data_IF_160989940348
#
_entry.id   IF_160989940348
#
_cell.length_a   1.000
_cell.length_b   1.000
_cell.length_c   1.000
_cell.angle_alpha   90.00
_cell.angle_beta   90.00
_cell.angle_gamma   90.00
#
_symmetry.space_group_name_H-M   'P 1'
#
loop_
_entity.id
_entity.type
_entity.pdbx_description
1 polymer ?
#
# COMPACT_ATOMS: atom_id res chain seq x y z
N UNK A 1 56.87 -149.93 -50.73
CA UNK A 1 58.23 -150.15 -49.62
C UNK A 1 59.23 -149.58 -49.60
N UNK A 2 59.51 -148.42 -48.82
CA UNK A 2 60.66 -147.78 -48.22
C UNK A 2 61.66 -148.63 -47.78
N UNK A 3 63.08 -149.00 -48.48
CA UNK A 3 64.13 -149.73 -47.99
C UNK A 3 65.07 -148.68 -47.39
N UNK A 4 64.72 -148.89 -45.73
CA UNK A 4 65.63 -147.61 -44.87
C UNK A 4 67.17 -148.59 -44.97
N UNK A 5 68.13 -148.30 -45.28
CA UNK A 5 69.50 -148.79 -44.63
C UNK A 5 70.43 -147.65 -43.65
N UNK A 6 70.51 -147.81 -42.38
CA UNK A 6 71.69 -146.91 -41.66
C UNK A 6 70.86 -145.63 -41.52
N UNK A 7 69.49 -145.44 -41.05
CA UNK A 7 68.49 -144.63 -40.10
C UNK A 7 68.94 -142.95 -40.75
N UNK A 8 69.64 -142.65 -41.62
CA UNK A 8 69.63 -141.38 -42.21
C UNK A 8 68.93 -142.32 -43.59
N UNK A 9 67.77 -140.92 -43.71
CA UNK A 9 67.21 -141.46 -44.95
C UNK A 9 67.77 -141.28 -46.24
N UNK A 10 68.60 -142.66 -46.86
CA UNK A 10 69.35 -142.57 -48.03
C UNK A 10 67.88 -141.91 -48.98
N UNK A 11 68.05 -140.65 -49.25
CA UNK A 11 67.66 -139.66 -49.97
C UNK A 11 67.71 -140.62 -51.73
N UNK A 12 66.71 -141.42 -52.02
CA UNK A 12 66.22 -142.39 -53.28
C UNK A 12 66.19 -141.12 -54.47
N UNK A 13 66.64 -141.85 -55.31
CA UNK A 13 66.13 -140.68 -56.89
C UNK A 13 65.06 -140.19 -56.54
N UNK A 14 64.32 -141.44 -55.94
CA UNK A 14 62.53 -140.53 -55.59
C UNK A 14 62.16 -139.44 -54.63
N UNK A 15 63.13 -139.34 -53.48
CA UNK A 15 63.15 -138.36 -52.16
C UNK A 15 63.71 -136.85 -52.78
N UNK A 16 64.81 -137.30 -53.96
CA UNK A 16 65.08 -135.99 -54.87
C UNK A 16 64.54 -135.51 -55.56
N UNK A 17 63.88 -136.33 -56.25
CA UNK A 17 62.72 -136.28 -57.29
C UNK A 17 61.32 -135.21 -56.67
N UNK A 18 60.88 -135.99 -55.58
CA UNK A 18 60.45 -135.39 -54.62
C UNK A 18 60.40 -134.02 -53.76
N UNK A 19 61.90 -134.11 -53.36
CA UNK A 19 62.10 -132.76 -52.86
C UNK A 19 62.74 -131.43 -54.31
N UNK A 20 62.91 -131.87 -55.29
CA UNK A 20 62.92 -131.09 -56.73
C UNK A 20 61.55 -130.80 -56.89
N UNK A 21 60.26 -131.88 -56.99
CA UNK A 21 59.19 -131.02 -57.52
C UNK A 21 58.41 -130.67 -56.29
N UNK A 22 58.83 -130.57 -55.09
CA UNK A 22 58.44 -129.31 -53.98
C UNK A 22 59.24 -127.99 -53.95
N UNK A 23 60.34 -128.21 -54.49
CA UNK A 23 61.15 -126.92 -54.66
C UNK A 23 60.30 -126.37 -55.88
N UNK A 24 60.26 -126.94 -56.81
CA UNK A 24 59.68 -126.71 -58.36
C UNK A 24 57.84 -126.24 -58.32
N UNK A 25 57.46 -126.83 -57.10
CA UNK A 25 56.11 -126.41 -56.80
C UNK A 25 56.04 -125.28 -56.28
N UNK A 26 57.16 -125.30 -54.85
CA UNK A 26 57.11 -123.85 -54.48
C UNK A 26 58.34 -122.14 -55.28
N UNK A 27 59.10 -122.56 -56.31
CA UNK A 27 59.47 -122.14 -57.30
C UNK A 27 58.46 -121.53 -58.06
N UNK A 28 57.09 -122.20 -58.27
CA UNK A 28 55.84 -122.09 -59.10
C UNK A 28 55.29 -121.35 -58.68
N UNK A 29 54.83 -121.46 -57.67
CA UNK A 29 53.79 -120.68 -56.18
C UNK A 29 54.38 -119.42 -55.72
N UNK A 30 55.87 -119.38 -55.48
CA UNK A 30 56.73 -117.69 -55.41
C UNK A 30 56.68 -117.15 -57.15
N UNK A 31 56.41 -117.52 -57.94
CA UNK A 31 56.83 -117.28 -59.64
C UNK A 31 55.15 -116.77 -59.59
N UNK A 32 54.23 -117.48 -59.00
CA UNK A 32 52.60 -117.25 -59.20
C UNK A 32 52.62 -115.68 -58.23
N UNK A 33 52.90 -115.69 -57.04
CA UNK A 33 52.78 -114.83 -55.99
C UNK A 33 53.64 -113.41 -56.67
N UNK A 34 54.95 -113.80 -57.16
CA UNK A 34 55.53 -112.44 -57.85
C UNK A 34 55.50 -112.30 -59.06
N UNK A 35 54.30 -112.83 -59.45
CA UNK A 35 53.95 -112.22 -61.03
C UNK A 35 52.55 -111.60 -60.55
N UNK A 36 51.80 -112.20 -59.64
CA UNK A 36 50.69 -111.14 -59.06
C UNK A 36 50.94 -109.75 -58.15
N UNK A 37 52.24 -109.63 -57.72
CA UNK A 37 52.65 -108.16 -56.92
C UNK A 37 52.47 -106.76 -57.89
N UNK A 38 52.48 -107.06 -59.27
CA UNK A 38 52.64 -106.09 -60.12
C UNK A 38 51.42 -105.81 -60.12
N UNK A 39 50.28 -106.65 -60.01
CA UNK A 39 48.72 -106.41 -60.22
C UNK A 39 48.03 -105.90 -58.97
N UNK A 40 48.39 -106.47 -57.67
CA UNK A 40 48.53 -105.41 -56.37
C UNK A 40 48.83 -104.12 -56.08
N UNK A 41 50.23 -103.86 -56.41
CA UNK A 41 51.22 -102.47 -56.75
C UNK A 41 50.39 -101.77 -58.14
N UNK A 42 49.79 -102.16 -58.97
CA UNK A 42 49.37 -100.86 -59.54
C UNK A 42 47.94 -100.81 -58.90
N UNK A 43 47.05 -101.47 -58.46
CA UNK A 43 45.57 -101.17 -57.89
C UNK A 43 46.03 -100.49 -56.80
N UNK A 44 47.24 -100.88 -55.72
CA UNK A 44 47.61 -99.82 -54.86
C UNK A 44 48.36 -98.55 -55.53
N UNK A 45 48.56 -98.30 -56.53
CA UNK A 45 49.28 -97.00 -57.10
C UNK A 45 47.63 -96.08 -57.70
N UNK A 46 46.46 -96.74 -58.16
CA UNK A 46 45.58 -95.84 -58.78
C UNK A 46 44.63 -95.60 -57.73
N UNK A 47 44.80 -96.18 -56.66
CA UNK A 47 44.10 -96.00 -55.43
C UNK A 47 44.78 -94.63 -54.47
N UNK A 48 46.12 -94.63 -54.96
CA UNK A 48 46.91 -93.41 -54.15
C UNK A 48 46.56 -92.67 -55.27
N UNK A 49 46.59 -92.07 -56.20
CA UNK A 49 45.96 -91.69 -57.12
C UNK A 49 45.04 -90.96 -56.99
N UNK A 50 43.70 -91.81 -56.79
CA UNK A 50 42.59 -91.20 -56.40
C UNK A 50 42.34 -90.68 -55.64
N UNK A 51 43.16 -91.22 -54.46
CA UNK A 51 43.10 -90.68 -53.17
C UNK A 51 43.84 -89.16 -52.93
N UNK A 52 44.90 -89.16 -54.22
CA UNK A 52 45.43 -87.85 -54.14
C UNK A 52 44.93 -86.53 -54.76
N UNK A 53 43.96 -87.07 -56.40
CA UNK A 53 43.04 -86.27 -56.90
C UNK A 53 41.85 -85.18 -55.79
N UNK A 54 41.31 -86.73 -54.77
CA UNK A 54 40.57 -86.29 -53.68
C UNK A 54 41.06 -85.29 -52.88
N UNK A 55 42.20 -85.80 -52.28
CA UNK A 55 42.85 -84.48 -51.43
C UNK A 55 42.89 -83.56 -52.07
N UNK A 56 43.87 -82.61 -53.22
CA UNK A 56 43.76 -81.37 -54.10
C UNK A 56 42.30 -81.01 -54.57
N UNK A 57 41.36 -81.68 -54.78
CA UNK A 57 39.90 -81.19 -54.60
C UNK A 57 39.08 -81.02 -52.94
N UNK A 58 39.86 -81.14 -52.50
CA UNK A 58 39.55 -80.80 -50.96
C UNK A 58 40.24 -79.71 -50.32
N UNK A 59 41.81 -79.52 -51.06
CA UNK A 59 42.32 -78.31 -50.82
C UNK A 59 42.48 -77.31 -51.62
N UNK A 60 41.60 -77.05 -52.81
CA UNK A 60 40.91 -76.10 -53.37
C UNK A 60 39.48 -75.51 -53.00
N UNK A 61 38.99 -76.58 -52.58
CA UNK A 61 37.78 -76.41 -51.72
C UNK A 61 37.94 -75.46 -50.44
N UNK A 62 39.15 -75.90 -49.66
CA UNK A 62 39.39 -75.42 -48.39
C UNK A 62 40.14 -73.63 -48.75
N UNK A 63 40.87 -73.41 -49.74
CA UNK A 63 41.15 -72.10 -50.55
C UNK A 63 39.51 -71.09 -50.46
N UNK A 64 39.65 -71.88 -51.48
CA UNK A 64 37.87 -71.46 -51.43
C UNK A 64 37.25 -70.83 -50.25
N UNK A 65 36.97 -71.66 -49.12
CA UNK A 65 36.33 -71.48 -47.86
C UNK A 65 37.33 -70.28 -46.77
N UNK A 66 38.60 -70.13 -47.40
CA UNK A 66 39.67 -69.05 -46.97
C UNK A 66 39.82 -68.03 -47.40
N UNK A 67 39.16 -67.98 -48.87
CA UNK A 67 38.82 -66.53 -49.74
C UNK A 67 37.84 -65.58 -49.20
N UNK A 68 36.58 -66.74 -48.69
CA UNK A 68 35.12 -66.32 -48.24
C UNK A 68 35.43 -66.02 -46.87
N UNK A 69 35.93 -66.62 -46.42
CA UNK A 69 36.46 -65.65 -44.78
C UNK A 69 36.96 -64.77 -44.59
N UNK A 70 37.75 -64.52 -45.52
CA UNK A 70 38.80 -63.54 -45.37
C UNK A 70 38.16 -62.32 -45.75
N UNK A 71 37.08 -62.35 -46.76
CA UNK A 71 36.08 -61.25 -47.33
C UNK A 71 35.39 -61.23 -46.18
N UNK A 72 34.66 -62.17 -45.53
CA UNK A 72 34.04 -61.80 -44.24
C UNK A 72 34.53 -61.18 -42.83
N UNK A 73 35.90 -61.46 -42.97
CA UNK A 73 36.66 -60.43 -41.78
C UNK A 73 36.82 -59.60 -42.20
N UNK A 74 37.31 -58.62 -43.47
CA UNK A 74 36.78 -57.70 -44.62
C UNK A 74 35.88 -56.91 -43.91
N UNK A 75 34.53 -57.32 -44.38
CA UNK A 75 33.14 -57.00 -44.16
C UNK A 75 32.57 -56.78 -42.84
N UNK A 76 32.78 -57.29 -42.17
CA UNK A 76 32.86 -57.25 -40.41
C UNK A 76 34.08 -56.02 -39.67
N UNK A 77 35.44 -55.42 -40.47
CA UNK A 77 36.35 -55.10 -39.82
C UNK A 77 35.62 -53.34 -40.80
N UNK A 78 34.81 -53.60 -41.62
CA UNK A 78 34.11 -52.33 -42.39
C UNK A 78 33.20 -51.90 -41.36
N UNK A 79 32.13 -53.09 -41.34
CA UNK A 79 31.08 -52.60 -40.23
C UNK A 79 31.92 -52.03 -38.87
N UNK A 80 32.49 -52.57 -38.60
CA UNK A 80 33.00 -52.24 -36.77
C UNK A 80 33.28 -50.42 -37.31
N UNK A 81 33.98 -50.47 -38.15
CA UNK A 81 34.62 -48.78 -38.40
C UNK A 81 33.24 -47.53 -38.58
N UNK A 82 32.52 -48.09 -39.37
CA UNK A 82 30.96 -47.68 -39.51
C UNK A 82 30.27 -47.75 -38.17
N UNK A 83 29.86 -48.78 -37.52
CA UNK A 83 29.71 -48.63 -36.00
C UNK A 83 30.17 -47.79 -35.09
N UNK A 84 31.95 -48.00 -35.13
CA UNK A 84 32.49 -46.67 -34.56
C UNK A 84 32.11 -45.37 -34.92
N UNK A 85 31.94 -44.91 -36.39
CA UNK A 85 31.07 -43.51 -36.66
C UNK A 85 29.74 -43.48 -36.12
N UNK A 86 28.91 -44.26 -36.09
CA UNK A 86 27.32 -44.44 -35.72
C UNK A 86 27.68 -43.76 -34.29
N UNK A 87 28.70 -44.66 -33.10
CA UNK A 87 28.70 -44.11 -31.57
C UNK A 87 29.14 -42.88 -31.61
N UNK A 88 29.92 -42.35 -31.92
CA UNK A 88 30.85 -41.08 -32.02
C UNK A 88 30.16 -40.15 -32.70
N UNK A 89 29.16 -40.37 -33.68
CA UNK A 89 27.96 -39.11 -33.58
C UNK A 89 26.73 -39.17 -32.90
N UNK A 90 26.62 -40.63 -31.92
CA UNK A 90 25.61 -40.55 -30.90
C UNK A 90 26.07 -39.76 -29.71
N UNK A 91 27.44 -39.96 -29.14
CA UNK A 91 27.94 -39.14 -28.08
C UNK A 91 27.63 -38.10 -28.71
N UNK A 92 27.77 -37.40 -29.59
CA UNK A 92 27.56 -35.65 -30.31
C UNK A 92 26.53 -35.28 -29.67
N UNK A 93 25.23 -35.82 -30.10
CA UNK A 93 24.07 -35.64 -30.13
C UNK A 93 23.56 -35.85 -28.72
N UNK A 94 23.95 -36.68 -27.97
CA UNK A 94 24.25 -36.36 -26.60
C UNK A 94 24.80 -35.72 -25.59
N UNK A 95 25.70 -35.17 -25.98
CA UNK A 95 26.40 -33.80 -25.41
C UNK A 95 25.62 -32.69 -25.97
N UNK A 96 24.99 -32.71 -27.01
CA UNK A 96 24.30 -31.59 -27.29
C UNK A 96 22.96 -31.37 -26.88
N UNK A 97 22.57 -32.74 -26.45
CA UNK A 97 20.96 -32.10 -26.08
C UNK A 97 21.61 -32.37 -24.27
N UNK A 98 22.11 -32.22 -24.13
CA UNK A 98 22.92 -31.98 -22.60
C UNK A 98 22.80 -30.90 -22.20
N UNK A 99 23.28 -30.12 -23.07
CA UNK A 99 23.68 -28.11 -23.31
C UNK A 99 21.94 -27.70 -23.35
N UNK A 100 21.29 -28.36 -24.35
CA UNK A 100 20.27 -27.62 -24.83
C UNK A 100 19.25 -27.92 -23.06
N UNK A 101 19.22 -28.94 -22.59
CA UNK A 101 18.33 -29.24 -21.29
C UNK A 101 19.48 -28.57 -20.00
N UNK A 102 20.26 -28.07 -20.01
CA UNK A 102 20.94 -26.89 -19.33
C UNK A 102 20.74 -25.49 -20.11
N UNK A 103 20.74 -25.40 -21.02
CA UNK A 103 19.73 -24.12 -21.45
C UNK A 103 18.44 -24.14 -21.00
N UNK A 104 17.67 -24.80 -21.08
CA UNK A 104 16.39 -24.44 -21.50
C UNK A 104 15.90 -24.50 -19.48
N UNK A 105 16.96 -25.15 -19.09
CA UNK A 105 16.89 -24.98 -17.27
C UNK A 105 17.75 -23.64 -16.87
N UNK A 106 18.62 -23.00 -17.64
CA UNK A 106 18.52 -21.40 -17.45
C UNK A 106 17.83 -20.75 -17.84
N UNK A 107 16.80 -20.70 -18.81
CA UNK A 107 15.26 -20.13 -19.41
C UNK A 107 14.00 -20.09 -18.32
N UNK A 108 14.21 -21.71 -17.78
CA UNK A 108 13.04 -21.45 -16.87
C UNK A 108 13.01 -21.24 -15.73
N UNK A 109 14.74 -20.92 -15.06
CA UNK A 109 15.06 -20.37 -14.09
C UNK A 109 14.65 -19.02 -14.48
N UNK A 110 15.13 -18.25 -15.45
CA UNK A 110 14.91 -16.86 -15.66
C UNK A 110 13.29 -16.16 -15.76
N UNK A 111 12.85 -17.31 -16.12
CA UNK A 111 11.03 -17.02 -16.41
C UNK A 111 10.67 -16.81 -14.94
N UNK A 112 11.12 -17.68 -14.20
CA UNK A 112 10.66 -17.62 -12.47
C UNK A 112 11.06 -16.34 -12.14
N UNK A 113 12.46 -15.78 -12.25
CA UNK A 113 12.66 -14.48 -11.70
C UNK A 113 11.58 -13.09 -12.26
N UNK A 114 11.46 -13.46 -13.47
CA UNK A 114 10.72 -12.55 -13.87
C UNK A 114 9.25 -12.43 -13.62
N UNK A 115 8.65 -13.72 -13.34
CA UNK A 115 6.94 -13.66 -12.41
C UNK A 115 7.14 -13.26 -11.43
N UNK A 116 8.25 -13.45 -10.56
CA UNK A 116 8.16 -13.11 -9.35
C UNK A 116 8.24 -11.66 -9.26
N UNK A 117 9.38 -10.94 -9.89
CA UNK A 117 9.49 -9.33 -9.77
C UNK A 117 7.94 -8.29 -10.58
N UNK A 118 7.80 -9.13 -11.78
CA UNK A 118 6.27 -8.74 -11.72
C UNK A 118 5.15 -8.98 -10.90
N UNK A 119 4.89 -9.99 -9.84
CA UNK A 119 4.05 -9.49 -8.69
C UNK A 119 4.19 -9.02 -7.51
N UNK A 120 5.72 -8.74 -8.02
CA UNK A 120 6.37 -7.52 -6.99
C UNK A 120 6.13 -6.27 -7.33
N UNK A 121 6.05 -5.99 -8.65
CA UNK A 121 5.55 -4.59 -9.31
C UNK A 121 4.08 -4.23 -9.46
N UNK A 122 3.41 -5.26 -9.60
CA UNK A 122 2.08 -5.58 -9.08
C UNK A 122 1.72 -4.99 -7.58
N UNK A 123 2.09 -5.28 -6.64
CA UNK A 123 1.94 -5.37 -5.50
C UNK A 123 1.89 -3.90 -5.33
N UNK A 124 3.42 -3.37 -5.27
CA UNK A 124 4.21 -1.85 -5.17
C UNK A 124 2.98 -1.02 -6.31
N UNK A 125 2.36 -1.18 -7.22
CA UNK A 125 1.51 -0.77 -8.11
C UNK A 125 0.21 -0.16 -7.22
N UNK A 126 -0.53 -1.12 -6.95
CA UNK A 126 -1.52 -1.57 -5.81
C UNK A 126 -1.13 -0.52 -5.07
N UNK A 127 -0.29 -0.33 -4.02
CA UNK A 127 0.06 0.32 -2.84
C UNK A 127 -0.04 1.94 -3.60
N UNK A 128 0.41 1.82 -4.31
CA UNK A 128 0.11 3.43 -5.19
C UNK A 128 -0.70 3.80 -5.44
N UNK A 129 -1.67 3.00 -6.06
CA UNK A 129 -3.25 3.27 -6.05
C UNK A 129 -4.12 3.59 -5.06
N UNK A 130 -3.70 2.87 -3.88
CA UNK A 130 -4.03 3.36 -2.83
C UNK A 130 -4.26 4.22 -2.10
N UNK A 131 -2.73 4.66 -2.09
CA UNK A 131 -2.05 6.10 -1.63
C UNK A 131 -2.82 6.56 -2.39
N UNK A 132 -2.69 7.06 -3.79
CA UNK A 132 -3.55 8.20 -4.64
C UNK A 132 -4.77 8.22 -4.49
N UNK A 133 -5.61 6.95 -4.28
CA UNK A 133 -7.09 7.12 -3.74
C UNK A 133 -7.00 7.69 -1.89
N UNK A 134 -6.20 7.82 -1.24
CA UNK A 134 -6.30 8.09 0.33
C UNK A 134 -6.12 9.81 -0.12
N UNK A 135 -5.45 10.10 -1.07
CA UNK A 135 -4.90 11.75 -1.04
C UNK A 135 -6.37 12.16 -2.00
N UNK A 136 -6.96 11.58 -2.90
CA UNK A 136 -8.29 12.19 -2.97
C UNK A 136 -8.82 12.13 -2.46
N UNK A 137 -9.29 11.26 -1.55
CA UNK A 137 -10.46 11.66 -0.44
C UNK A 137 -10.45 12.76 0.96
N UNK A 138 -8.96 12.85 1.07
CA UNK A 138 -8.23 14.38 1.84
C UNK A 138 -8.82 15.24 1.46
N UNK A 139 -8.28 14.99 -0.03
CA UNK A 139 -8.66 16.30 -0.66
C UNK A 139 -10.08 17.17 -1.11
N UNK A 140 -11.19 16.33 -0.96
CA UNK A 140 -12.18 16.06 -0.69
C UNK A 140 -12.80 17.09 0.23
N UNK A 141 -12.21 16.27 1.52
CA UNK A 141 -12.34 16.98 3.00
C UNK A 141 -12.33 18.39 3.21
N UNK A 142 -10.80 18.67 2.39
CA UNK A 142 -10.23 20.14 2.23
C UNK A 142 -11.57 21.01 1.70
N UNK A 143 -11.98 20.47 0.46
CA UNK A 143 -13.18 21.50 -0.54
C UNK A 143 -14.22 21.29 0.34
N UNK A 144 -14.67 19.93 0.92
CA UNK A 144 -15.73 20.44 2.02
C UNK A 144 -15.59 21.49 3.11
N UNK A 145 -14.57 21.01 4.05
CA UNK A 145 -14.38 22.26 4.52
C UNK A 145 -13.73 23.44 4.15
N UNK A 146 -13.49 23.96 3.15
CA UNK A 146 -13.55 25.15 2.31
C UNK A 146 -14.75 25.69 1.96
N UNK A 147 -15.95 25.35 1.75
CA UNK A 147 -17.47 25.04 1.66
C UNK A 147 -18.10 25.67 2.74
N UNK A 148 -17.43 24.74 3.88
CA UNK A 148 -18.41 25.25 5.19
C UNK A 148 -17.36 26.84 5.65
N UNK A 149 -16.27 27.24 5.13
CA UNK A 149 -15.87 28.38 5.83
C UNK A 149 -16.28 29.34 4.63
N UNK A 150 -16.61 29.39 3.37
CA UNK A 150 -16.84 30.19 2.63
C UNK A 150 -18.56 30.68 2.97
N UNK A 151 -19.29 29.56 3.68
CA UNK A 151 -20.93 29.77 4.15
C UNK A 151 -20.83 30.36 5.19
N UNK A 152 -19.92 30.24 6.06
CA UNK A 152 -19.74 31.26 7.44
C UNK A 152 -19.19 32.71 6.93
N UNK A 153 -18.22 32.83 5.96
CA UNK A 153 -17.85 34.03 5.79
C UNK A 153 -19.15 35.13 4.92
N UNK A 154 -19.82 34.05 4.16
CA UNK A 154 -20.88 34.87 3.75
C UNK A 154 -22.35 35.26 4.56
N UNK A 155 -22.15 34.16 5.71
CA UNK A 155 -23.17 34.54 6.81
C UNK A 155 -22.76 36.54 7.79
N UNK A 156 -21.51 35.95 7.72
CA UNK A 156 -21.07 37.46 8.55
C UNK A 156 -21.35 38.66 7.85
N UNK A 157 -20.57 38.25 6.56
CA UNK A 157 -20.87 39.62 5.84
C UNK A 157 -22.14 40.32 5.52
N UNK A 158 -23.33 39.05 5.63
CA UNK A 158 -24.89 39.12 5.64
C UNK A 158 -24.97 40.02 6.63
N UNK A 159 -24.54 39.44 8.09
CA UNK A 159 -24.70 39.97 9.80
C UNK A 159 -24.14 41.76 9.29
N UNK A 160 -23.03 42.04 9.13
CA UNK A 160 -22.33 42.89 8.71
C UNK A 160 -22.91 43.86 8.31
N UNK A 161 -24.07 43.49 7.28
CA UNK A 161 -24.32 44.23 6.22
C UNK A 161 -25.77 44.88 7.21
N UNK A 162 -26.58 43.81 7.39
CA UNK A 162 -27.93 44.34 7.89
C UNK A 162 -27.58 45.23 9.51
N UNK A 163 -26.35 44.96 10.18
CA UNK A 163 -25.72 46.61 11.34
C UNK A 163 -25.97 47.41 10.35
N UNK A 164 -25.01 47.79 9.33
CA UNK A 164 -24.30 48.36 8.68
C UNK A 164 -25.67 49.48 8.25
N UNK A 165 -26.72 48.88 7.60
CA UNK A 165 -28.40 49.11 7.29
C UNK A 165 -28.92 49.67 8.42
N UNK A 166 -28.87 49.40 9.46
CA UNK A 166 -29.33 49.47 11.08
C UNK A 166 -28.74 50.83 11.57
N UNK A 167 -27.35 51.09 11.37
CA UNK A 167 -26.52 52.17 11.96
C UNK A 167 -27.12 53.23 10.82
N UNK A 168 -27.34 52.85 9.83
CA UNK A 168 -27.51 54.12 8.42
C UNK A 168 -29.08 54.93 8.94
N UNK A 169 -29.85 53.69 9.16
CA UNK A 169 -31.28 54.19 9.88
C UNK A 169 -31.20 55.00 10.88
N UNK A 170 -30.40 54.50 11.71
CA UNK A 170 -30.09 55.06 13.42
C UNK A 170 -29.94 56.92 13.19
N UNK A 171 -28.81 56.81 12.05
CA UNK A 171 -28.04 58.02 11.67
C UNK A 171 -28.74 58.62 11.07
N UNK A 172 -29.76 58.41 9.93
CA UNK A 172 -30.85 59.10 9.07
C UNK A 172 -31.79 59.39 10.05
N UNK A 173 -32.27 59.12 11.37
CA UNK A 173 -33.24 59.51 12.55
C UNK A 173 -32.68 60.39 13.66
N UNK A 174 -31.66 59.98 13.76
CA UNK A 174 -30.97 61.01 15.10
C UNK A 174 -30.04 62.72 13.98
N UNK A 175 -29.44 62.58 12.95
CA UNK A 175 -28.68 63.52 12.39
C UNK A 175 -29.09 64.34 12.33
N UNK A 176 -30.87 64.55 12.26
CA UNK A 176 -31.33 66.33 12.13
C UNK A 176 -31.60 66.40 13.55
N UNK A 177 -31.84 65.52 14.50
CA UNK A 177 -32.14 65.99 15.81
C UNK A 177 -30.55 66.47 16.40
N UNK A 178 -29.44 65.95 15.88
CA UNK A 178 -28.52 66.21 16.73
C UNK A 178 -27.52 67.34 15.77
N UNK A 179 -27.86 67.19 14.75
CA UNK A 179 -27.74 69.09 14.69
C UNK A 179 -28.30 70.00 14.54
N UNK A 180 -29.81 69.92 15.26
CA UNK A 180 -30.32 70.97 15.89
C UNK A 180 -30.04 71.17 17.08
N UNK A 181 -29.19 70.17 18.01
CA UNK A 181 -28.97 69.84 19.50
C UNK A 181 -27.65 70.50 19.34
N UNK A 182 -27.02 70.09 18.30
CA UNK A 182 -25.28 70.87 18.57
C UNK A 182 -24.97 72.51 19.07
N UNK A 183 -25.63 73.37 18.37
CA UNK A 183 -25.56 74.59 18.90
C UNK A 183 -25.94 75.01 20.11
N UNK A 184 -27.24 74.52 21.34
CA UNK A 184 -27.24 74.50 22.38
C UNK A 184 -26.79 73.91 23.18
N UNK A 185 -26.09 72.66 22.78
CA UNK A 185 -25.40 71.81 23.56
C UNK A 185 -23.76 72.57 23.37
N UNK A 186 -23.19 73.49 22.40
CA UNK A 186 -22.03 73.98 22.77
C UNK A 186 -22.14 75.29 23.55
N UNK A 187 -23.51 76.16 23.49
CA UNK A 187 -23.59 77.24 24.16
C UNK A 187 -23.95 76.73 25.74
N UNK A 188 -24.04 75.75 25.92
CA UNK A 188 -24.35 75.09 27.47
C UNK A 188 -22.73 74.99 27.63
N UNK A 189 -21.72 74.09 27.18
CA UNK A 189 -20.45 73.82 27.36
C UNK A 189 -19.70 75.18 27.52
N UNK A 190 -19.58 75.81 26.43
CA UNK A 190 -18.92 77.39 26.89
C UNK A 190 -19.26 78.35 27.74
N UNK A 191 -20.92 78.20 28.30
CA UNK A 191 -21.58 79.17 29.38
C UNK A 191 -21.31 78.36 30.57
N UNK A 192 -21.65 76.88 30.83
CA UNK A 192 -21.78 77.02 32.04
C UNK A 192 -19.92 75.76 32.69
N UNK A 193 -19.64 76.57 33.82
CA UNK A 193 -18.53 75.38 34.10
C UNK A 193 -18.81 74.69 34.81
N UNK A 194 -18.05 73.30 35.13
CA UNK A 194 -18.41 72.12 35.65
C UNK A 194 -19.28 72.13 37.28
N UNK A 195 -19.23 73.24 38.31
CA UNK A 195 -19.49 73.49 39.25
C UNK A 195 -20.82 73.80 39.16
N UNK A 196 -21.03 75.23 38.11
CA UNK A 196 -22.57 75.30 37.68
C UNK A 196 -23.37 74.15 36.69
N UNK A 197 -23.29 72.79 36.25
CA UNK A 197 -23.49 72.15 35.57
C UNK A 197 -24.19 71.15 36.30
N UNK A 198 -23.34 70.86 37.67
CA UNK A 198 -23.51 69.60 38.78
C UNK A 198 -24.19 70.91 39.56
N UNK A 199 -24.36 71.82 39.64
CA UNK A 199 -25.83 72.78 40.36
C UNK A 199 -26.84 72.79 39.29
N UNK A 200 -27.01 72.66 38.40
CA UNK A 200 -28.11 72.69 37.65
C UNK A 200 -28.92 71.44 37.60
N UNK A 201 -27.92 70.28 37.23
CA UNK A 201 -28.48 68.48 37.69
C UNK A 201 -28.79 68.86 39.05
N UNK A 202 -28.16 69.06 40.21
CA UNK A 202 -29.16 69.38 41.51
C UNK A 202 -30.41 69.98 41.27
N UNK A 203 -30.46 70.98 40.73
CA UNK A 203 -31.65 72.43 40.75
C UNK A 203 -32.64 71.15 40.15
N UNK A 204 -32.08 70.62 38.83
CA UNK A 204 -33.42 70.21 37.97
C UNK A 204 -33.88 68.50 38.99
N UNK A 205 -33.21 67.77 39.86
CA UNK A 205 -33.57 66.38 40.46
C UNK A 205 -34.69 67.49 41.04
N UNK A 206 -34.55 68.40 41.82
CA UNK A 206 -35.40 69.19 42.90
C UNK A 206 -36.71 69.65 42.21
N UNK A 207 -36.45 69.88 40.90
CA UNK A 207 -37.96 70.76 40.41
C UNK A 207 -39.02 69.87 40.47
N UNK A 208 -39.46 68.47 40.08
CA UNK A 208 -40.56 67.57 40.70
C UNK A 208 -40.98 68.03 42.29
N UNK A 209 -40.20 67.66 43.42
CA UNK A 209 -40.57 68.11 44.40
C UNK A 209 -40.92 69.25 44.99
N UNK A 210 -40.20 70.69 44.74
CA UNK A 210 -40.64 71.77 44.43
C UNK A 210 -42.22 72.04 43.73
N UNK A 211 -42.11 71.30 42.69
CA UNK A 211 -43.43 71.66 41.76
C UNK A 211 -44.53 70.85 43.02
N UNK A 212 -44.46 69.54 43.07
CA UNK A 212 -45.08 69.12 44.18
C UNK A 212 -45.86 69.83 45.65
N UNK A 213 -44.78 70.52 46.25
CA UNK A 213 -45.26 71.24 47.03
C UNK A 213 -45.25 72.54 46.74
N UNK A 214 -45.25 73.17 45.19
CA UNK A 214 -45.84 74.09 44.83
C UNK A 214 -47.62 74.32 44.96
N UNK A 215 -47.74 72.96 44.11
CA UNK A 215 -48.71 72.33 43.95
C UNK A 215 -50.01 72.14 44.97
N UNK A 216 -49.38 71.29 46.04
CA UNK A 216 -49.96 70.84 47.19
C UNK A 216 -50.21 71.80 48.24
N UNK A 217 -48.83 72.61 48.60
CA UNK A 217 -48.82 73.05 50.01
C UNK A 217 -48.75 74.42 49.76
N UNK A 218 -48.41 75.32 48.74
CA UNK A 218 -48.17 76.35 48.45
C UNK A 218 -49.65 77.25 47.69
N UNK A 219 -49.92 76.84 46.82
CA UNK A 219 -50.86 76.81 45.76
C UNK A 219 -52.50 76.97 46.61
N UNK A 220 -52.81 76.77 47.50
CA UNK A 220 -53.71 76.21 48.93
C UNK A 220 -53.82 77.41 49.48
N UNK A 221 -52.32 77.71 50.08
CA UNK A 221 -52.34 78.91 51.03
C UNK A 221 -52.30 80.35 50.49
N UNK A 222 -51.97 80.23 49.09
CA UNK A 222 -52.12 81.37 48.15
C UNK A 222 -53.56 81.79 47.72
N UNK A 223 -54.66 80.63 47.54
CA UNK A 223 -55.52 80.88 47.26
C UNK A 223 -56.64 81.09 48.52
N UNK A 224 -55.79 80.65 50.03
CA UNK A 224 -56.36 81.26 51.48
C UNK A 224 -55.88 82.27 51.73
N UNK A 225 -55.06 83.06 51.45
CA UNK A 225 -53.95 84.60 51.59
C UNK A 225 -54.74 85.61 50.38
N UNK A 226 -55.65 85.49 49.59
CA UNK A 226 -56.52 85.91 49.23
C UNK A 226 -57.77 86.49 49.91
N UNK A 227 -58.20 85.47 50.58
CA UNK A 227 -58.58 85.45 51.80
C UNK A 227 -58.44 86.51 52.93
N UNK A 228 -57.25 86.63 53.39
CA UNK A 228 -56.98 87.06 54.86
C UNK A 228 -56.58 88.47 54.67
N UNK A 229 -56.55 88.74 53.33
CA UNK A 229 -57.15 90.42 53.21
C UNK A 229 -57.73 91.27 54.07
N UNK A 230 -58.89 90.74 54.16
CA UNK A 230 -60.41 91.16 55.26
C UNK A 230 -59.75 90.45 56.40
N UNK A 231 -59.17 89.66 57.15
CA UNK A 231 -59.23 89.83 58.09
C UNK A 231 -58.17 90.15 58.99
N UNK A 232 -57.09 90.57 58.01
CA UNK A 232 -55.64 91.44 58.79
C UNK A 232 -56.80 93.29 58.99
N UNK A 233 -58.09 93.24 58.23
CA UNK A 233 -58.54 94.28 58.53
C UNK A 233 -59.46 94.61 60.31
N UNK A 234 -60.13 93.77 60.02
CA UNK A 234 -60.70 92.55 61.39
C UNK A 234 -59.75 92.92 62.54
N UNK A 235 -58.84 92.69 62.58
CA UNK A 235 -58.02 92.59 63.68
C UNK A 235 -57.44 93.82 63.98
N UNK A 236 -57.19 95.05 62.96
CA UNK A 236 -56.49 96.20 62.95
C UNK A 236 -57.93 97.04 63.69
N UNK A 237 -58.78 96.75 63.26
CA UNK A 237 -60.30 97.30 63.93
C UNK A 237 -60.49 96.82 65.58
N UNK A 238 -60.32 95.66 65.92
CA UNK A 238 -60.44 95.20 67.22
C UNK A 238 -59.21 95.66 68.21
N UNK A 239 -58.08 96.01 67.77
CA UNK A 239 -56.81 96.50 68.53
C UNK A 239 -57.71 98.24 68.67
N UNK A 240 -58.29 98.56 68.05
CA UNK A 240 -58.64 99.78 67.60
C UNK A 240 -60.07 99.83 69.18
N UNK A 241 -60.74 99.18 68.91
CA UNK A 241 -61.74 98.74 70.08
C UNK A 241 -61.15 98.53 71.44
N UNK A 242 -60.19 97.91 71.80
CA UNK A 242 -59.37 97.51 72.46
C UNK A 242 -58.21 99.17 73.18
N UNK A 243 -57.87 99.93 72.08
CA UNK A 243 -57.24 101.23 72.74
C UNK A 243 -58.51 102.05 73.08
N UNK A 244 -59.39 101.83 72.42
CA UNK A 244 -60.82 102.77 72.79
C UNK A 244 -61.43 102.03 74.31
N UNK A 245 -61.38 101.26 74.75
CA UNK A 245 -61.92 100.71 76.11
C UNK A 245 -61.07 100.96 77.23
N UNK A 246 -59.76 101.01 77.11
CA UNK A 246 -58.71 101.47 77.65
C UNK A 246 -58.60 102.98 78.17
N UNK A 247 -59.95 103.86 76.82
CA UNK A 247 -60.00 105.26 77.73
C UNK A 247 -61.15 105.67 78.18
N UNK A 248 -62.00 104.74 78.62
CA UNK A 248 -63.19 104.69 79.04
C UNK A 248 -63.52 103.86 80.92
N UNK A 249 -62.43 103.90 81.23
CA UNK A 249 -63.09 103.66 82.90
C UNK A 249 -62.49 105.12 83.42
N UNK A 250 -63.61 105.56 84.62
CA UNK A 250 -63.32 106.28 85.62
C UNK A 250 -62.75 106.05 86.60
N UNK A 251 -61.69 106.67 86.87
CA UNK A 251 -60.89 106.29 88.13
C UNK A 251 -59.64 106.56 88.43
N UNK A 252 -59.00 106.10 87.12
CA UNK A 252 -57.42 106.30 87.13
C UNK A 252 -56.72 107.76 86.42
N UNK A 253 -57.40 108.49 87.32
CA UNK A 253 -56.81 110.07 87.05
C UNK A 253 -55.74 110.20 88.51
N UNK A 254 -56.00 109.64 89.32
CA UNK A 254 -54.86 109.48 90.54
C UNK A 254 -53.69 108.68 90.51
N UNK A 255 -53.21 108.19 89.23
CA UNK A 255 -51.60 107.80 89.21
C UNK A 255 -50.91 108.32 88.14
N UNK A 256 -51.55 109.54 87.64
CA UNK A 256 -50.74 110.38 86.41
C UNK A 256 -49.68 111.12 86.90
N UNK A 257 -49.29 110.78 88.25
CA UNK A 257 -48.32 111.95 89.11
C UNK A 257 -47.21 111.02 90.09
N UNK A 258 -46.70 109.53 89.00
CA UNK A 258 -45.81 108.52 89.64
C UNK A 258 -45.09 108.24 88.16
N UNK A 259 -45.49 108.23 87.26
CA UNK A 259 -44.89 108.07 86.35
C UNK A 259 -43.81 108.76 85.10
N UNK A 260 -43.52 109.94 85.46
CA UNK A 260 -42.69 110.70 84.68
C UNK A 260 -41.25 111.18 84.76
N UNK A 261 -40.94 110.08 85.69
CA UNK A 261 -39.19 109.49 85.49
C UNK A 261 -38.64 108.73 85.32
N UNK A 262 -39.08 108.20 84.46
CA UNK A 262 -38.58 106.36 83.79
C UNK A 262 -38.59 105.95 82.33
N UNK A 263 -38.47 107.27 81.65
CA UNK A 263 -37.88 106.91 80.14
C UNK A 263 -37.12 107.98 79.44
N UNK A 264 -35.91 108.08 80.38
CA UNK A 264 -34.87 108.72 79.72
C UNK A 264 -33.75 107.74 79.86
N UNK A 265 -34.45 106.42 79.67
CA UNK A 265 -32.88 105.16 79.40
C UNK A 265 -33.68 104.36 78.73
N UNK A 266 -33.56 104.35 77.58
CA UNK A 266 -32.66 103.38 76.15
C UNK A 266 -32.92 103.61 75.27
N UNK A 267 -31.73 104.77 74.50
CA UNK A 267 -31.85 104.73 73.49
C UNK A 267 -30.36 103.57 73.37
#
# INVERSE_FOLDING_TARGET
MVVRIAGLPVLGPSDVLAGARAVAGWTEDAVGMAGELPGRAGRLLDGAEALVERISGIADRVDGLLDRVDGSVAAVDALLTEVGGVVARTSTVVGTAEKLVATVGGVAGEAETIVRTAGAVATQAATVVGAAQGVAQQAGEVVDGAGVVARRAGEVVGSAGSTSDAAAALLATWGPVSQRAAPLARTFVEQFSEDEVRAAVRLVDHLPQLTEHLENDIMPILTTLDRVGPDVHELLDVLKEVRQAILGIPGFAFFRRRGEEKTDQES
#
